data_IF_796569608938
#
_entry.id   IF_796569608938
#
_cell.length_a   1.000
_cell.length_b   1.000
_cell.length_c   1.000
_cell.angle_alpha   90.00
_cell.angle_beta   90.00
_cell.angle_gamma   90.00
#
_symmetry.space_group_name_H-M   'P 1'
#
loop_
_entity.id
_entity.type
_entity.pdbx_description
1 polymer ?
#
# COMPACT_ATOMS: atom_id res chain seq x y z
N UNK A 1 -17.61 -4.55 -1.54
CA UNK A 1 -16.19 -4.27 -1.15
C UNK A 1 -15.33 -5.11 -1.25
N UNK A 2 -15.26 -6.09 -1.06
CA UNK A 2 -14.12 -7.35 -1.41
C UNK A 2 -13.47 -7.53 -2.83
N UNK A 3 -15.05 -8.11 -3.42
CA UNK A 3 -14.53 -7.46 -5.45
C UNK A 3 -14.29 -5.76 -5.68
N UNK A 4 -14.16 -5.25 -5.23
CA UNK A 4 -13.40 -3.68 -5.70
C UNK A 4 -12.19 -3.69 -5.13
N UNK A 5 -12.30 -4.28 -4.03
CA UNK A 5 -10.76 -4.17 -3.49
C UNK A 5 -9.60 -5.10 -4.16
N UNK A 6 -10.44 -6.25 -4.59
CA UNK A 6 -9.74 -7.42 -5.36
C UNK A 6 -9.16 -6.65 -6.93
N UNK A 7 -10.35 -6.37 -7.24
CA UNK A 7 -10.40 -5.37 -9.26
C UNK A 7 -9.34 -4.84 -8.74
N UNK A 8 -9.15 -3.65 -8.16
CA UNK A 8 -8.49 -2.42 -7.71
C UNK A 8 -7.38 -3.00 -7.81
N UNK A 9 -6.89 -4.12 -7.05
CA UNK A 9 -5.56 -4.63 -6.43
C UNK A 9 -5.24 -5.34 -7.96
N UNK A 10 -6.11 -6.17 -8.54
CA UNK A 10 -5.66 -6.88 -9.88
C UNK A 10 -5.14 -5.87 -10.95
N UNK A 11 -5.82 -4.75 -11.48
CA UNK A 11 -5.35 -3.45 -12.37
C UNK A 11 -4.45 -2.87 -11.94
N UNK A 12 -4.39 -2.56 -10.40
CA UNK A 12 -3.14 -2.02 -10.23
C UNK A 12 -1.67 -3.10 -10.55
N UNK A 13 -1.81 -4.38 -9.88
CA UNK A 13 -0.57 -4.98 -10.32
C UNK A 13 -0.19 -5.26 -11.20
N UNK A 14 -1.08 -6.23 -12.21
CA UNK A 14 -1.20 -6.78 -12.45
C UNK A 14 -1.45 -5.95 -14.41
N UNK A 15 -1.68 -5.38 -14.55
CA UNK A 15 -2.47 -4.26 -15.63
C UNK A 15 -1.41 -3.19 -15.54
N UNK A 16 -0.90 -2.73 -14.65
CA UNK A 16 0.18 -1.68 -14.74
C UNK A 16 1.35 -1.89 -15.39
N UNK A 17 1.29 -1.99 -16.60
CA UNK A 17 2.55 -2.16 -17.32
C UNK A 17 2.99 -0.50 -18.10
N UNK A 18 2.97 0.73 -16.89
CA UNK A 18 3.75 1.54 -17.57
C UNK A 18 4.98 1.70 -17.74
N UNK A 19 5.78 2.13 -18.81
CA UNK A 19 7.04 2.69 -18.91
C UNK A 19 7.35 3.24 -17.98
N UNK A 20 6.61 3.79 -17.44
CA UNK A 20 7.02 5.24 -16.21
C UNK A 20 7.46 4.40 -14.91
N UNK A 21 6.73 3.05 -14.59
CA UNK A 21 7.99 2.56 -13.58
C UNK A 21 9.39 2.02 -14.33
N UNK A 22 9.83 2.76 -14.90
CA UNK A 22 11.06 2.25 -15.50
C UNK A 22 12.45 2.29 -14.73
N UNK A 23 12.00 2.94 -12.91
CA UNK A 23 13.00 2.54 -12.00
C UNK A 23 12.79 1.30 -11.69
N UNK A 24 11.39 0.29 -11.81
CA UNK A 24 11.11 -0.89 -11.33
C UNK A 24 11.42 -1.92 -12.19
N UNK A 25 12.20 -1.28 -13.74
CA UNK A 25 12.94 -2.17 -14.64
C UNK A 25 13.80 -2.95 -14.27
N UNK A 26 14.69 -2.74 -13.44
CA UNK A 26 15.94 -3.37 -12.73
C UNK A 26 15.75 -4.01 -11.81
N UNK A 27 15.56 -5.26 -11.92
CA UNK A 27 14.84 -6.11 -10.91
C UNK A 27 16.23 -6.43 -10.12
N UNK A 28 17.77 -6.50 -10.94
CA UNK A 28 18.69 -6.55 -10.46
C UNK A 28 19.32 -5.73 -9.07
N UNK A 29 18.71 -4.37 -9.38
CA UNK A 29 18.77 -3.46 -8.34
C UNK A 29 17.86 -3.33 -7.30
N UNK A 30 16.60 -3.58 -7.32
CA UNK A 30 15.83 -3.87 -6.37
C UNK A 30 16.13 -4.79 -5.61
N UNK A 31 16.68 -5.81 -6.23
CA UNK A 31 16.96 -7.13 -5.46
C UNK A 31 18.34 -7.20 -4.59
N UNK A 32 19.15 -6.49 -5.15
CA UNK A 32 20.36 -5.82 -4.15
C UNK A 32 19.87 -5.33 -3.14
N UNK A 33 19.11 -3.99 -3.29
CA UNK A 33 18.56 -3.25 -2.32
C UNK A 33 18.09 -4.15 -0.73
N UNK A 34 17.33 -5.07 -1.26
CA UNK A 34 17.10 -6.35 -0.22
C UNK A 34 18.34 -6.73 0.66
N UNK A 35 19.32 -6.85 -0.04
CA UNK A 35 20.15 -7.65 0.61
C UNK A 35 21.14 -6.77 1.37
N UNK A 36 21.12 -4.75 1.26
CA UNK A 36 21.72 -3.86 1.72
C UNK A 36 21.18 -3.48 3.12
N UNK A 37 21.99 -3.50 4.21
CA UNK A 37 21.58 -2.84 5.06
C UNK A 37 20.60 -1.39 4.80
N UNK A 38 19.70 -1.44 5.52
CA UNK A 38 18.71 -0.27 5.44
C UNK A 38 19.00 0.89 5.46
N UNK A 39 20.77 1.48 6.01
CA UNK A 39 21.45 3.09 5.76
C UNK A 39 21.95 3.01 4.99
N UNK A 40 22.36 2.28 4.07
CA UNK A 40 23.68 1.94 3.18
C UNK A 40 22.99 3.15 1.96
N UNK A 41 24.13 3.46 1.42
CA UNK A 41 24.22 4.64 0.45
C UNK A 41 24.05 3.91 -1.16
N UNK A 42 22.72 3.70 -1.48
CA UNK A 42 22.50 3.19 -2.57
C UNK A 42 20.77 1.91 -2.36
N UNK A 43 21.18 2.27 -1.31
CA UNK A 43 19.75 1.31 -0.91
C UNK A 43 18.70 1.55 -1.06
N UNK A 44 17.94 1.60 -2.36
CA UNK A 44 16.97 2.43 -3.63
C UNK A 44 15.37 1.91 -2.75
N UNK A 45 15.59 1.08 -1.90
CA UNK A 45 14.41 0.56 -1.43
C UNK A 45 14.49 1.00 0.20
N UNK A 46 15.50 1.16 0.67
CA UNK A 46 15.33 1.79 1.81
C UNK A 46 14.76 3.31 1.82
N UNK A 47 15.28 4.08 0.60
CA UNK A 47 14.63 5.31 0.61
C UNK A 47 13.50 5.45 0.20
N UNK A 48 13.42 4.64 -0.99
CA UNK A 48 11.89 4.45 -1.30
C UNK A 48 10.83 4.57 0.30
N UNK A 49 11.08 3.51 0.84
CA UNK A 49 10.11 3.31 1.96
C UNK A 49 10.06 4.17 2.70
N UNK A 50 11.28 5.24 3.11
CA UNK A 50 11.48 6.05 4.05
C UNK A 50 10.20 7.15 3.74
N UNK A 51 10.30 7.40 1.85
CA UNK A 51 10.02 8.71 1.01
C UNK A 51 8.28 8.29 1.31
N UNK A 52 7.65 7.04 1.28
CA UNK A 52 6.52 6.59 1.53
C UNK A 52 6.25 6.68 2.62
N UNK A 53 6.70 6.40 3.88
CA UNK A 53 6.34 6.38 5.49
C UNK A 53 6.24 7.98 5.42
N UNK A 54 7.77 9.25 5.24
CA UNK A 54 7.32 10.47 5.33
C UNK A 54 6.00 11.02 4.93
N UNK A 55 5.44 10.69 3.29
CA UNK A 55 4.50 10.79 2.91
C UNK A 55 3.32 10.80 3.56
N UNK A 56 2.80 9.27 3.85
CA UNK A 56 1.85 8.99 4.74
C UNK A 56 1.58 9.59 5.87
N UNK A 57 2.21 9.81 6.75
CA UNK A 57 2.66 10.62 7.74
C UNK A 57 1.73 12.68 7.44
N UNK A 58 2.66 12.77 6.44
CA UNK A 58 2.17 13.99 6.24
C UNK A 58 0.55 14.54 5.80
N UNK A 59 0.68 13.07 4.54
CA UNK A 59 -1.10 13.14 4.18
C UNK A 59 -2.03 12.93 5.32
N UNK A 60 -1.74 12.33 6.31
CA UNK A 60 -3.01 11.59 7.25
C UNK A 60 -2.87 12.80 8.39
N UNK A 61 -2.05 13.45 8.87
CA UNK A 61 -2.10 14.68 9.18
C UNK A 61 -2.55 15.50 8.96
N UNK A 62 -2.94 15.69 7.54
CA UNK A 62 -3.56 16.95 6.76
C UNK A 62 -5.39 16.45 7.27
N UNK A 63 -5.36 15.19 6.37
CA UNK A 63 -6.57 14.62 6.58
C UNK A 63 -7.14 14.56 7.73
N UNK A 64 -6.28 14.34 9.01
CA UNK A 64 -7.17 14.12 10.06
C UNK A 64 -7.64 16.37 10.48
N UNK A 65 -6.83 17.01 10.54
CA UNK A 65 -7.25 18.10 10.70
C UNK A 65 -8.53 18.90 9.44
N UNK A 66 -8.29 18.70 8.58
CA UNK A 66 -9.49 19.34 7.57
C UNK A 66 -10.71 18.47 8.04
N UNK A 67 -11.91 19.06 7.46
CA UNK A 67 -13.31 18.85 7.20
C UNK A 67 -12.69 17.83 6.11
N UNK A 68 -13.22 16.57 6.43
CA UNK A 68 -13.67 15.69 5.72
C UNK A 68 -14.32 15.68 4.29
N UNK A 69 -13.90 15.87 3.20
CA UNK A 69 -14.37 15.69 1.87
C UNK A 69 -14.23 14.43 1.16
N UNK A 70 -15.15 13.98 -0.08
CA UNK A 70 -15.09 12.38 -1.10
C UNK A 70 -13.73 13.04 -1.79
N UNK A 71 -12.79 13.82 -1.66
CA UNK A 71 -11.33 13.97 -2.62
C UNK A 71 -10.54 13.57 -1.35
N UNK A 72 -10.88 14.13 0.06
CA UNK A 72 -9.81 14.05 0.75
C UNK A 72 -9.56 12.49 1.09
N UNK A 73 -10.90 11.73 1.05
CA UNK A 73 -11.09 10.60 1.38
C UNK A 73 -10.43 9.22 0.80
N UNK A 74 -10.74 10.08 -0.43
CA UNK A 74 -10.18 8.95 -2.08
C UNK A 74 -8.56 9.13 -1.72
N UNK A 75 -7.99 10.60 -1.53
CA UNK A 75 -6.75 10.72 -1.80
C UNK A 75 -6.12 9.70 -0.31
N UNK A 76 -6.50 9.33 0.13
CA UNK A 76 -6.10 8.96 1.54
C UNK A 76 -6.55 7.27 1.61
N UNK A 77 -7.76 6.47 1.24
CA UNK A 77 -7.84 5.31 0.24
C UNK A 77 -6.58 4.98 -0.64
N UNK A 78 -6.15 5.87 -1.69
CA UNK A 78 -5.56 5.69 -2.40
C UNK A 78 -4.31 5.35 -1.65
N UNK A 79 -3.63 6.02 -1.05
CA UNK A 79 -2.30 6.45 -0.35
C UNK A 79 -2.43 4.82 0.54
N UNK A 80 -2.85 4.17 1.62
CA UNK A 80 -3.42 3.03 2.01
C UNK A 80 -3.35 2.01 1.06
N UNK A 81 -4.12 2.21 -0.35
CA UNK A 81 -4.29 0.86 -1.38
C UNK A 81 -2.72 0.96 -2.30
N UNK A 82 -1.81 2.01 -2.26
CA UNK A 82 -0.68 1.62 -2.63
C UNK A 82 0.47 1.18 -1.90
N UNK A 83 0.33 1.06 -0.05
CA UNK A 83 0.87 0.44 0.87
C UNK A 83 0.37 -1.09 0.69
N UNK A 84 -0.55 -1.50 0.01
CA UNK A 84 -1.08 -2.78 0.22
C UNK A 84 -0.25 -3.09 -1.36
N UNK A 85 -0.23 -2.79 -2.74
CA UNK A 85 0.14 -2.85 -3.69
C UNK A 85 1.55 -2.78 -3.65
N UNK A 86 2.63 -1.61 -2.91
CA UNK A 86 3.73 -1.82 -2.71
C UNK A 86 4.55 -3.40 -1.85
N UNK A 87 3.77 -3.62 -0.69
CA UNK A 87 3.93 -5.21 -0.07
C UNK A 87 3.76 -6.56 -1.47
N UNK A 88 2.98 -6.19 -1.98
CA UNK A 88 2.71 -7.68 -2.76
C UNK A 88 4.04 -7.33 -3.98
N UNK A 89 3.97 -6.09 -4.36
CA UNK A 89 5.69 -6.41 -5.24
C UNK A 89 6.98 -6.53 -4.62
N UNK A 90 6.71 -6.38 -3.40
CA UNK A 90 7.49 -6.80 -2.23
C UNK A 90 7.91 -8.42 -2.35
N UNK A 91 6.85 -9.29 -2.12
CA UNK A 91 6.55 -10.63 -1.59
C UNK A 91 7.11 -11.03 -3.46
N UNK A 92 6.30 -10.56 -4.40
CA UNK A 92 7.01 -10.82 -5.83
C UNK A 92 8.75 -10.91 -5.78
N UNK A 93 9.47 -9.51 -5.59
CA UNK A 93 10.77 -9.48 -5.52
C UNK A 93 11.67 -10.59 -5.03
N UNK A 94 11.45 -10.85 -3.40
CA UNK A 94 11.53 -11.52 -2.78
C UNK A 94 11.51 -13.26 -2.83
N UNK A 95 10.38 -13.38 -3.62
CA UNK A 95 10.26 -14.93 -4.02
C UNK A 95 10.97 -14.87 -5.58
N UNK A 96 10.87 -14.42 -6.49
CA UNK A 96 11.81 -14.53 -7.92
C UNK A 96 12.74 -14.59 -7.56
N UNK A 97 13.28 -15.55 -8.51
CA UNK A 97 14.82 -15.81 -8.26
C UNK A 97 15.63 -14.52 -10.01
N UNK A 98 14.61 -14.24 -10.92
CA UNK A 98 14.63 -13.78 -12.52
C UNK A 98 13.80 -12.42 -12.39
N UNK A 99 14.50 -11.68 -13.10
CA UNK A 99 12.50 -10.58 -13.39
C UNK A 99 11.59 -11.18 -14.49
N UNK A 100 11.79 -12.07 -15.23
CA UNK A 100 10.57 -12.92 -15.92
C UNK A 100 10.23 -13.86 -14.76
N UNK A 101 10.78 -14.27 -13.79
CA UNK A 101 9.90 -14.80 -12.86
C UNK A 101 9.51 -14.25 -11.78
N UNK A 102 9.38 -12.73 -11.80
CA UNK A 102 9.19 -11.61 -10.89
C UNK A 102 7.77 -11.38 -11.45
N UNK A 103 7.58 -10.66 -13.44
CA UNK A 103 6.63 -10.75 -13.62
C UNK A 103 5.65 -11.95 -13.67
N UNK A 104 6.27 -12.96 -14.33
CA UNK A 104 5.15 -14.17 -14.06
C UNK A 104 4.42 -14.10 -12.71
N UNK A 105 4.64 -14.08 -11.57
CA UNK A 105 4.50 -13.90 -10.44
C UNK A 105 3.71 -12.76 -10.14
N UNK A 106 3.64 -11.85 -10.52
CA UNK A 106 2.76 -10.35 -10.77
C UNK A 106 1.74 -10.89 -11.28
N UNK A 107 1.59 -11.67 -12.45
CA UNK A 107 0.33 -11.39 -13.08
C UNK A 107 -0.25 -12.93 -12.85
N UNK A 108 0.66 -13.64 -12.36
CA UNK A 108 -0.26 -14.65 -11.11
C UNK A 108 -2.01 -14.19 -10.31
N UNK A 109 -3.12 -14.52 -10.69
CA UNK A 109 -4.19 -14.14 -9.86
C UNK A 109 -4.03 -14.85 -8.67
N UNK A 110 -3.33 -15.61 -8.51
CA UNK A 110 -3.17 -16.30 -6.83
C UNK A 110 -2.16 -15.87 -6.23
N UNK A 111 -1.42 -14.79 -6.45
CA UNK A 111 -0.44 -14.59 -5.39
C UNK A 111 -1.05 -13.37 -4.54
N UNK A 112 -2.26 -13.25 -4.31
CA UNK A 112 -2.86 -12.38 -2.71
C UNK A 112 -2.91 -13.71 -2.02
N UNK A 113 -1.85 -13.99 -1.68
CA UNK A 113 -1.65 -14.98 -0.66
C UNK A 113 -2.41 -14.15 1.00
N UNK A 114 -3.08 -13.64 0.74
CA UNK A 114 -3.60 -13.26 1.66
C UNK A 114 -5.38 -13.09 1.43
N UNK A 115 -6.34 -13.52 2.75
CA UNK A 115 -7.78 -13.54 2.53
C UNK A 115 -8.39 -11.87 2.55
N UNK A 116 -8.53 -11.49 1.64
CA UNK A 116 -9.28 -10.51 1.43
C UNK A 116 -10.38 -9.94 2.24
N UNK A 117 -11.24 -11.38 2.02
CA UNK A 117 -12.90 -10.68 2.66
C UNK A 117 -12.43 -11.33 4.23
N UNK A 118 -11.34 -12.00 4.74
CA UNK A 118 -11.38 -11.97 5.91
C UNK A 118 -10.66 -10.75 6.70
N UNK A 119 -9.80 -9.83 6.02
CA UNK A 119 -9.21 -9.05 6.36
C UNK A 119 -9.89 -7.65 6.35
N UNK A 120 -11.00 -7.41 5.27
CA UNK A 120 -12.04 -6.64 5.18
C UNK A 120 -13.37 -6.96 6.56
N UNK A 121 -13.09 -7.82 6.49
CA UNK A 121 -14.03 -8.42 8.10
C UNK A 121 -13.68 -8.29 9.40
N UNK A 122 -12.05 -7.86 9.66
CA UNK A 122 -11.71 -7.63 10.74
C UNK A 122 -11.82 -6.22 10.69
N UNK A 123 -11.38 -5.73 9.58
CA UNK A 123 -11.39 -3.74 9.70
C UNK A 123 -12.87 -3.47 10.15
N UNK A 124 -13.79 -3.83 9.62
CA UNK A 124 -15.17 -3.96 10.08
C UNK A 124 -15.43 -4.65 11.19
N UNK A 125 -14.74 -5.28 12.12
CA UNK A 125 -15.19 -6.20 13.30
C UNK A 125 -15.72 -5.03 14.53
N UNK A 126 -14.95 -4.07 14.55
CA UNK A 126 -15.28 -2.85 15.61
C UNK A 126 -16.44 -1.51 15.38
N UNK A 127 -17.06 -1.86 14.35
CA UNK A 127 -17.89 -0.85 13.97
C UNK A 127 -17.71 0.38 14.07
N UNK A 128 -16.30 0.64 13.93
CA UNK A 128 -15.49 2.11 14.67
C UNK A 128 -15.53 2.73 13.19
N UNK A 129 -16.87 4.02 13.44
CA UNK A 129 -16.58 5.61 12.45
C UNK A 129 -16.34 6.56 12.76
N UNK A 130 -14.97 6.74 14.08
CA UNK A 130 -14.62 7.63 14.09
C UNK A 130 -13.74 7.76 13.42
N UNK A 131 -13.28 9.39 12.53
CA UNK A 131 -12.29 9.70 12.18
C UNK A 131 -10.67 9.58 13.03
N UNK A 132 -10.90 9.64 14.29
CA UNK A 132 -9.61 9.93 15.10
C UNK A 132 -9.10 8.84 15.38
N UNK A 133 -9.77 7.99 15.79
CA UNK A 133 -9.46 6.12 16.03
C UNK A 133 -8.46 5.60 14.59
N UNK A 134 -9.38 5.88 13.47
CA UNK A 134 -8.75 5.45 12.11
C UNK A 134 -7.40 6.28 11.87
N UNK A 135 -7.60 7.59 11.92
CA UNK A 135 -6.30 8.14 11.93
C UNK A 135 -5.52 7.76 12.53
N UNK A 136 -5.73 7.48 13.72
CA UNK A 136 -4.29 7.04 14.65
C UNK A 136 -3.86 5.98 14.64
N UNK A 137 -4.82 4.55 14.02
CA UNK A 137 -4.26 3.19 13.86
C UNK A 137 -3.63 3.26 12.41
N UNK A 138 -3.84 4.62 11.53
CA UNK A 138 -3.14 4.63 9.82
C UNK A 138 -1.45 4.67 10.50
N UNK A 139 -1.79 5.96 11.48
CA UNK A 139 0.19 6.39 12.06
C UNK A 139 0.61 5.45 12.62
N UNK A 140 0.50 4.79 13.52
CA UNK A 140 0.32 3.35 14.16
C UNK A 140 0.67 2.60 12.99
N UNK A 141 0.20 1.84 12.18
CA UNK A 141 0.12 1.41 11.38
C UNK A 141 1.52 1.15 10.17
N UNK A 142 1.44 2.98 10.04
CA UNK A 142 3.04 3.06 9.51
C UNK A 142 4.25 2.74 9.88
N UNK A 143 3.96 3.35 11.45
CA UNK A 143 5.20 3.61 11.68
C UNK A 143 6.06 2.07 12.29
N UNK A 144 4.62 0.80 12.59
CA UNK A 144 4.83 -0.42 12.66
C UNK A 144 5.60 -1.30 11.72
N UNK A 145 4.91 -1.04 10.43
CA UNK A 145 5.72 -1.58 9.21
C UNK A 145 6.77 -0.63 8.69
N UNK A 146 7.02 0.50 9.06
CA UNK A 146 8.37 0.98 8.78
C UNK A 146 9.40 0.22 9.13
N UNK A 147 9.01 0.10 10.87
CA UNK A 147 10.23 -0.85 12.23
C UNK A 147 10.44 -1.86 11.43
N UNK A 148 9.75 -2.56 11.29
CA UNK A 148 9.43 -4.41 10.72
C UNK A 148 10.40 -4.10 9.21
N UNK A 149 10.15 -3.68 8.26
CA UNK A 149 10.92 -3.26 7.04
C UNK A 149 12.33 -3.17 7.60
N UNK A 150 12.36 -2.33 7.86
CA UNK A 150 14.17 -2.03 8.63
C UNK A 150 14.90 -2.66 9.05
N UNK A 151 13.65 -3.84 10.18
CA UNK A 151 14.29 -4.42 10.64
C UNK A 151 14.42 -6.16 9.82
N UNK A 152 13.64 -6.39 9.42
CA UNK A 152 13.61 -7.08 8.57
C UNK A 152 14.74 -6.95 7.08
N UNK A 153 16.02 -6.01 6.66
CA UNK A 153 16.55 -5.22 6.18
C UNK A 153 17.99 -5.43 6.75
N UNK A 154 17.88 -5.38 8.12
CA UNK A 154 18.83 -5.38 9.08
C UNK A 154 19.66 -7.01 9.45
N UNK A 155 18.36 -7.43 9.66
CA UNK A 155 18.49 -9.21 10.32
C UNK A 155 18.45 -9.78 8.84
N UNK A 156 18.60 -9.44 7.98
CA UNK A 156 18.07 -10.24 6.86
C UNK A 156 18.19 -11.97 7.39
N UNK A 157 16.69 -11.93 7.54
CA UNK A 157 16.01 -13.17 7.88
C UNK A 157 15.81 -14.47 6.90
N UNK A 158 15.43 -15.58 7.35
CA UNK A 158 14.61 -16.50 6.30
C UNK A 158 13.56 -16.09 5.08
N UNK A 159 13.55 -16.50 3.74
CA UNK A 159 12.96 -15.83 3.16
C UNK A 159 11.33 -15.66 3.49
N UNK A 160 11.03 -17.09 3.97
CA UNK A 160 9.45 -17.77 4.91
C UNK A 160 9.52 -17.01 5.60
N UNK A 161 9.96 -16.29 6.66
CA UNK A 161 9.98 -15.19 7.81
C UNK A 161 9.56 -13.74 7.34
N UNK A 162 10.30 -13.05 5.95
CA UNK A 162 10.32 -12.26 5.22
C UNK A 162 8.44 -12.13 4.72
N UNK A 163 8.21 -13.18 4.11
CA UNK A 163 6.97 -13.29 3.45
C UNK A 163 5.84 -13.25 4.39
N UNK A 164 6.18 -14.08 5.56
CA UNK A 164 5.13 -14.08 6.78
C UNK A 164 4.78 -12.11 6.94
N UNK A 165 5.51 -11.91 7.64
CA UNK A 165 6.29 -10.33 7.88
C UNK A 165 5.06 -9.09 6.40
N UNK A 166 5.75 -9.52 5.83
CA UNK A 166 4.71 -8.90 4.60
C UNK A 166 3.49 -8.88 4.52
N UNK A 167 3.09 -10.11 4.36
CA UNK A 167 1.34 -10.60 3.98
C UNK A 167 0.55 -10.25 5.31
N UNK A 168 1.37 -9.87 6.76
CA UNK A 168 0.85 -9.31 7.43
C UNK A 168 -0.40 -7.92 7.73
N UNK A 169 1.64 -7.11 7.07
CA UNK A 169 1.27 -6.18 7.22
C UNK A 169 -0.06 -5.02 5.65
N UNK A 170 0.39 -6.39 4.51
CA UNK A 170 -0.58 -6.18 3.32
C UNK A 170 -1.84 -6.10 3.93
N UNK A 171 -2.53 -7.24 4.92
CA UNK A 171 -3.71 -7.57 5.69
C UNK A 171 -4.06 -6.55 6.27
N UNK A 172 -3.41 -6.29 7.26
CA UNK A 172 -3.71 -4.63 7.84
C UNK A 172 -4.14 -3.66 7.40
N UNK A 173 -3.54 -3.55 6.20
CA UNK A 173 -3.61 -2.01 5.34
C UNK A 173 -4.66 -2.08 4.02
N UNK A 174 -5.13 -3.86 4.02
CA UNK A 174 -6.21 -3.98 3.78
C UNK A 174 -7.77 -3.56 4.65
N UNK A 175 -7.27 -4.17 5.89
CA UNK A 175 -8.24 -4.32 7.31
C UNK A 175 -8.52 -2.13 7.34
N UNK A 176 -7.62 -1.34 7.20
CA UNK A 176 -7.32 0.14 7.81
C UNK A 176 -8.36 0.27 6.36
N UNK A 177 -7.94 0.16 5.38
CA UNK A 177 -9.02 0.43 3.97
C UNK A 177 -10.05 0.51 3.80
N UNK A 178 -10.86 -1.22 4.09
CA UNK A 178 -12.09 -1.10 4.73
C UNK A 178 -13.22 -0.12 5.76
N UNK A 179 -12.36 -0.09 6.73
CA UNK A 179 -12.36 1.15 7.73
C UNK A 179 -12.70 2.51 7.33
N UNK A 180 -12.01 2.85 6.28
CA UNK A 180 -11.58 4.29 5.40
C UNK A 180 -13.21 4.53 4.96
N UNK A 181 -13.26 3.09 3.89
CA UNK A 181 -14.79 3.40 2.79
C UNK A 181 -15.82 3.13 3.88
N UNK A 182 -15.84 2.23 5.29
CA UNK A 182 -17.24 2.48 5.54
C UNK A 182 -17.17 3.44 6.73
N UNK A 183 -16.61 4.32 7.42
CA UNK A 183 -15.82 5.69 7.53
C UNK A 183 -16.83 6.99 6.50
N UNK A 184 -16.06 6.51 5.10
CA UNK A 184 -16.67 7.17 3.91
C UNK A 184 -18.19 6.86 3.78
N UNK A 185 -18.80 6.00 3.81
CA UNK A 185 -20.13 5.89 3.50
C UNK A 185 -20.72 6.00 4.78
N UNK A 186 -20.64 6.62 5.98
CA UNK A 186 -21.24 7.49 6.78
C UNK A 186 -21.59 8.79 6.84
N UNK A 187 -20.19 9.37 6.27
CA UNK A 187 -20.45 10.83 6.15
C UNK A 187 -20.83 10.77 4.56
N UNK A 188 -20.59 10.67 3.28
CA UNK A 188 -20.67 10.42 2.28
C UNK A 188 -22.49 10.29 2.16
N UNK A 189 -23.10 9.63 3.00
CA UNK A 189 -24.80 8.84 2.23
C UNK A 189 -24.80 7.69 1.82
N UNK A 190 -23.65 7.08 1.56
CA UNK A 190 -24.05 5.74 1.13
C UNK A 190 -22.74 5.47 0.64
N UNK A 191 -22.23 3.62 0.64
CA UNK A 191 -21.04 3.59 0.09
C UNK A 191 -21.00 3.58 -1.47
N UNK A 192 -22.02 3.27 -2.47
CA UNK A 192 -21.82 4.29 -3.83
C UNK A 192 -21.16 5.57 -3.78
N UNK A 193 -21.03 6.28 -3.02
CA UNK A 193 -20.26 7.30 -3.31
C UNK A 193 -18.81 7.34 -2.06
N UNK A 194 -18.25 6.59 -2.10
CA UNK A 194 -17.10 6.44 -1.66
C UNK A 194 -16.55 5.72 -3.36
N UNK A 195 -15.80 6.67 -3.93
CA UNK A 195 -14.76 6.16 -5.00
C UNK A 195 -13.26 5.18 -4.55
N UNK A 196 -13.03 4.45 -4.99
CA UNK A 196 -11.78 4.40 -5.11
C UNK A 196 -11.19 5.06 -6.59
N UNK A 197 -10.25 5.29 -6.46
CA UNK A 197 -9.42 6.03 -7.70
C UNK A 197 -9.20 5.35 -8.29
N UNK A 198 -9.00 5.33 -9.55
CA UNK A 198 -9.10 4.40 -10.70
C UNK A 198 -7.16 4.14 -10.27
N UNK A 199 -7.22 2.69 -10.54
CA UNK A 199 -5.77 1.65 -10.47
C UNK A 199 -4.79 2.47 -11.55
N UNK A 200 -4.21 3.41 -10.91
CA UNK A 200 -3.24 4.19 -11.88
C UNK A 200 -2.15 4.75 -10.75
N UNK A 201 -0.86 4.92 -11.54
CA UNK A 201 -0.06 5.47 -11.17
C UNK A 201 -0.27 6.69 -10.78
N UNK A 202 -0.20 7.65 -9.56
CA UNK A 202 -0.18 9.03 -8.90
C UNK A 202 -0.31 10.31 -9.37
N UNK A 203 0.78 9.61 -11.06
CA UNK A 203 1.62 11.11 -12.02
C UNK A 203 0.09 10.38 -12.93
N UNK A 204 -0.44 9.42 -13.18
CA UNK A 204 -1.61 8.80 -14.48
C UNK A 204 -2.82 9.47 -14.57
N UNK A 205 -3.02 10.47 -12.93
CA UNK A 205 -4.43 10.78 -12.98
C UNK A 205 -4.54 12.32 -13.25
N UNK A 206 -4.39 12.44 -14.47
CA UNK A 206 -4.85 13.72 -15.50
C UNK A 206 -6.14 13.73 -14.54
N UNK A 207 -5.93 15.09 -14.03
CA UNK A 207 -7.16 16.19 -13.76
C UNK A 207 -7.75 15.99 -12.37
N UNK A 208 -7.11 15.56 -10.98
CA UNK A 208 -7.36 15.93 -9.61
C UNK A 208 -5.65 16.32 -9.12
N UNK A 209 -5.74 17.57 -9.16
CA UNK A 209 -5.04 18.05 -8.18
C UNK A 209 -3.99 17.57 -7.09
N UNK A 210 -2.54 17.38 -7.36
CA UNK A 210 -1.69 17.70 -6.42
C UNK A 210 -1.70 18.91 -5.76
N UNK A 211 -1.61 19.31 -4.54
CA UNK A 211 -1.76 20.72 -4.25
C UNK A 211 0.01 20.60 -4.24
N UNK A 212 0.92 20.22 -4.68
CA UNK A 212 2.64 20.57 -4.70
C UNK A 212 3.29 20.42 -5.58
N UNK A 213 2.92 21.66 -6.45
CA UNK A 213 4.17 22.21 -7.29
C UNK A 213 4.03 24.05 -6.54
N UNK A 214 5.14 24.03 -5.53
CA UNK A 214 6.22 24.68 -5.96
C UNK A 214 7.15 24.85 -6.96
#
# INVERSE_FOLDING_TARGET
MAEVFDTWLHNEIVESNSNRNSYMNNFATHKSGYLQRFDAQGNMNAAKLRAHYDRLVTFTTTFAEEPTTEISLERQLFCILMKVSGLYRHQCYITAITGKQYEELRHQDKAVGIDIIQAIRRGLADNTTDKNTIVRDTLHLNNAEFEAMQSLHDSQPPRGEKLKVLKHYQSAWISLGARYVHYGAAVLGGIANVQLLEAKSLTDVTGHYYPFKD
#
